data_IF_426573521388
#
_entry.id   IF_426573521388
#
_cell.length_a   1.000
_cell.length_b   1.000
_cell.length_c   1.000
_cell.angle_alpha   90.00
_cell.angle_beta   90.00
_cell.angle_gamma   90.00
#
_symmetry.space_group_name_H-M   'P 1'
#
loop_
_entity.id
_entity.type
_entity.pdbx_description
1 polymer ?
#
# COMPACT_ATOMS: atom_id res chain seq x y z
N UNK A 1 3.35 -35.50 -4.13
CA UNK A 1 3.17 -34.01 -3.82
C UNK A 1 2.49 -33.26 -4.68
N UNK A 2 1.66 -31.84 -4.38
CA UNK A 2 0.85 -30.92 -5.11
C UNK A 2 1.30 -29.22 -4.57
N UNK A 3 1.59 -28.84 -5.92
CA UNK A 3 1.66 -27.30 -5.64
C UNK A 3 0.51 -26.56 -5.48
N UNK A 4 0.29 -25.96 -4.52
CA UNK A 4 -1.09 -25.14 -4.15
C UNK A 4 -1.07 -23.92 -3.70
N UNK A 5 -2.11 -23.04 -3.67
CA UNK A 5 -2.50 -21.81 -2.62
C UNK A 5 -2.66 -22.59 -1.30
N UNK A 6 -2.14 -22.12 -0.60
CA UNK A 6 -2.61 -22.57 1.00
C UNK A 6 -3.23 -21.93 1.66
N UNK A 7 -3.66 -22.23 3.02
CA UNK A 7 -4.59 -21.01 4.03
C UNK A 7 -4.09 -20.22 3.75
N UNK A 8 -2.99 -19.22 3.72
CA UNK A 8 -1.90 -18.01 4.01
C UNK A 8 -2.72 -17.85 2.38
N UNK A 9 -2.87 -18.27 1.48
CA UNK A 9 -2.45 -18.08 -0.16
C UNK A 9 -1.32 -18.02 -0.60
N UNK A 10 -0.48 -18.45 0.23
CA UNK A 10 1.32 -18.37 -0.39
C UNK A 10 1.28 -19.96 -1.11
N UNK A 11 1.81 -19.96 -2.67
CA UNK A 11 2.23 -20.58 -3.26
C UNK A 11 3.17 -21.87 -2.58
N UNK A 12 2.68 -23.04 -2.43
CA UNK A 12 3.76 -24.13 -1.60
C UNK A 12 3.82 -25.28 -2.09
N UNK A 13 4.23 -25.94 -1.43
CA UNK A 13 4.28 -27.71 -1.83
C UNK A 13 3.56 -28.15 -0.86
N UNK A 14 2.46 -29.02 -0.55
CA UNK A 14 1.65 -29.77 0.40
C UNK A 14 2.43 -30.99 -0.09
N UNK A 15 2.97 -31.92 1.05
CA UNK A 15 2.97 -33.56 0.85
C UNK A 15 2.55 -33.78 1.83
N UNK A 16 1.67 -35.17 1.67
CA UNK A 16 0.86 -35.58 3.18
C UNK A 16 1.84 -36.30 4.28
N UNK A 17 2.98 -36.40 3.64
CA UNK A 17 4.19 -37.34 4.41
C UNK A 17 5.15 -36.21 5.22
N UNK A 18 5.06 -34.97 4.56
CA UNK A 18 5.67 -34.26 5.73
C UNK A 18 5.15 -33.92 7.02
N UNK A 19 6.20 -33.92 7.79
CA UNK A 19 5.29 -34.05 8.94
C UNK A 19 4.74 -32.32 10.16
N UNK A 20 3.85 -32.32 9.65
CA UNK A 20 3.67 -30.81 10.42
C UNK A 20 3.45 -30.26 12.05
N UNK A 21 4.93 -30.67 12.48
CA UNK A 21 5.45 -30.46 13.81
C UNK A 21 4.80 -28.79 14.50
N UNK A 22 5.24 -28.31 13.51
CA UNK A 22 5.58 -26.99 14.63
C UNK A 22 4.84 -26.12 13.86
N UNK A 23 3.96 -24.98 14.34
CA UNK A 23 3.67 -23.28 13.58
C UNK A 23 4.64 -22.11 13.98
N UNK A 24 4.63 -21.62 12.88
CA UNK A 24 5.81 -20.31 12.72
C UNK A 24 4.92 -19.56 12.58
N UNK A 25 5.23 -17.77 13.17
CA UNK A 25 4.76 -16.55 12.41
C UNK A 25 5.33 -16.04 12.10
N UNK A 26 5.06 -15.65 10.89
CA UNK A 26 6.14 -14.91 9.67
C UNK A 26 5.16 -13.38 9.72
N UNK A 27 6.01 -12.32 9.13
CA UNK A 27 5.46 -11.31 8.94
C UNK A 27 5.88 -11.00 7.38
N UNK A 28 5.17 -11.12 6.46
CA UNK A 28 5.10 -10.63 5.20
C UNK A 28 4.34 -9.32 4.46
N UNK A 29 5.43 -8.35 4.62
CA UNK A 29 4.76 -7.28 3.82
C UNK A 29 4.14 -6.46 5.26
N UNK A 30 4.22 -6.62 6.28
CA UNK A 30 3.15 -6.19 7.29
C UNK A 30 2.20 -7.39 7.56
N UNK A 31 2.02 -8.29 6.99
CA UNK A 31 1.05 -9.33 6.92
C UNK A 31 1.35 -10.18 8.69
N UNK A 32 0.67 -10.33 9.10
CA UNK A 32 0.83 -12.10 9.93
C UNK A 32 0.21 -12.89 9.86
N UNK A 33 1.38 -14.40 9.31
CA UNK A 33 0.72 -15.45 8.95
C UNK A 33 1.13 -16.53 9.64
N UNK A 34 0.34 -17.54 10.25
CA UNK A 34 1.16 -18.70 11.23
C UNK A 34 0.67 -20.16 10.21
N UNK A 35 2.21 -20.56 10.11
CA UNK A 35 2.35 -21.67 9.17
C UNK A 35 2.68 -22.91 9.88
N UNK A 36 3.04 -23.86 9.59
CA UNK A 36 3.40 -25.42 9.81
C UNK A 36 5.05 -25.41 8.58
N UNK A 37 5.66 -25.88 9.04
CA UNK A 37 7.19 -26.20 8.00
C UNK A 37 6.72 -26.85 6.63
N UNK A 38 6.71 -26.44 5.63
CA UNK A 38 6.09 -26.22 3.80
C UNK A 38 7.06 -26.38 3.11
N UNK A 39 7.13 -26.23 1.99
CA UNK A 39 8.02 -25.86 1.05
C UNK A 39 7.42 -24.60 0.12
N UNK A 40 8.34 -23.50 0.26
CA UNK A 40 7.41 -22.68 -0.44
C UNK A 40 8.45 -21.41 -1.52
N UNK A 41 7.93 -21.39 -2.65
CA UNK A 41 8.78 -20.82 -3.62
C UNK A 41 9.05 -19.20 -3.22
N UNK A 42 10.34 -19.23 -3.20
CA UNK A 42 11.07 -17.91 -2.82
C UNK A 42 11.94 -17.37 -3.81
N UNK A 43 11.59 -15.59 -4.26
CA UNK A 43 12.85 -14.94 -5.23
C UNK A 43 13.31 -14.60 -4.28
N UNK A 44 14.58 -14.61 -4.59
CA UNK A 44 15.46 -13.59 -3.97
C UNK A 44 16.52 -13.31 -4.89
N UNK A 45 16.90 -11.93 -5.07
CA UNK A 45 18.12 -11.59 -5.64
C UNK A 45 18.01 -12.09 -7.92
N UNK A 46 16.79 -11.84 -8.00
CA UNK A 46 16.64 -12.36 -9.23
C UNK A 46 16.35 -14.00 -9.48
N UNK A 47 16.40 -14.13 -8.91
CA UNK A 47 16.46 -15.78 -8.91
C UNK A 47 15.43 -16.43 -8.20
N UNK A 48 14.26 -17.75 -8.61
CA UNK A 48 13.67 -18.48 -7.88
C UNK A 48 14.47 -19.57 -7.12
N UNK A 49 13.82 -20.00 -5.82
CA UNK A 49 14.40 -21.31 -5.14
C UNK A 49 13.42 -22.09 -4.29
N UNK A 50 13.44 -23.13 -4.23
CA UNK A 50 12.83 -23.66 -3.42
C UNK A 50 12.83 -24.16 -2.23
N UNK A 51 12.77 -23.69 -1.13
CA UNK A 51 13.21 -23.47 0.35
C UNK A 51 12.28 -24.30 1.33
N UNK A 52 12.46 -24.61 2.54
CA UNK A 52 11.34 -24.87 3.47
C UNK A 52 11.27 -23.59 4.45
N UNK A 53 9.44 -22.93 4.16
CA UNK A 53 9.22 -21.91 4.96
C UNK A 53 10.06 -21.20 5.77
N UNK A 54 10.70 -21.87 7.43
CA UNK A 54 11.61 -21.63 8.02
C UNK A 54 12.71 -20.92 7.92
N UNK A 55 13.06 -21.42 6.56
CA UNK A 55 14.46 -20.53 6.14
C UNK A 55 14.48 -19.32 5.59
N UNK A 56 13.08 -18.66 5.68
CA UNK A 56 12.41 -17.64 4.72
C UNK A 56 13.12 -16.50 5.46
N UNK A 57 14.20 -15.54 4.99
CA UNK A 57 15.13 -14.66 5.57
C UNK A 57 14.40 -13.32 5.16
N UNK A 58 15.25 -12.06 5.66
CA UNK A 58 15.23 -11.19 4.69
C UNK A 58 15.60 -10.89 2.97
N UNK A 59 14.78 -10.44 2.54
CA UNK A 59 15.00 -10.17 1.33
C UNK A 59 14.48 -10.74 0.12
N UNK A 60 13.86 -11.79 0.91
CA UNK A 60 13.53 -13.13 0.50
C UNK A 60 11.71 -12.97 -0.30
N UNK A 61 11.34 -12.89 -1.41
CA UNK A 61 9.86 -12.65 -1.57
C UNK A 61 8.75 -14.05 -1.92
N UNK A 62 8.02 -14.09 -1.25
CA UNK A 62 6.91 -15.16 -1.77
C UNK A 62 5.39 -15.15 -2.75
N UNK A 63 5.33 -15.77 -3.35
CA UNK A 63 4.20 -15.69 -4.16
C UNK A 63 2.72 -15.65 -3.29
N UNK A 64 2.15 -14.71 -2.87
CA UNK A 64 0.93 -14.58 -2.87
C UNK A 64 -0.58 -14.46 -3.96
N UNK A 65 -1.62 -15.29 -3.79
CA UNK A 65 -2.78 -15.36 -4.82
C UNK A 65 -3.67 -14.23 -3.86
N UNK A 66 -3.80 -13.08 -3.63
CA UNK A 66 -5.38 -12.36 -3.49
C UNK A 66 -6.99 -13.02 -3.35
N UNK A 67 -7.12 -13.48 -2.62
CA UNK A 67 -8.60 -13.95 -2.96
C UNK A 67 -9.86 -12.81 -4.21
N UNK A 68 -9.23 -11.91 -3.68
CA UNK A 68 -10.16 -11.30 -4.12
C UNK A 68 -9.50 -9.24 -5.15
N UNK A 69 -8.64 -9.97 -6.13
CA UNK A 69 -7.81 -8.95 -6.39
C UNK A 69 -8.48 -7.70 -7.59
N UNK A 70 -7.66 -6.02 -6.83
CA UNK A 70 -8.05 -5.42 -7.17
C UNK A 70 -8.79 -4.97 -8.25
N UNK A 71 -9.93 -4.23 -8.81
CA UNK A 71 -10.13 -4.24 -9.95
C UNK A 71 -10.13 -2.67 -9.90
N UNK A 72 -9.14 -1.88 -10.84
CA UNK A 72 -8.64 -0.67 -11.06
C UNK A 72 -9.65 0.22 -11.70
N UNK A 73 -10.47 -0.79 -12.61
CA UNK A 73 -11.46 0.33 -13.50
C UNK A 73 -12.45 0.61 -13.09
N UNK A 74 -13.13 -0.19 -12.14
CA UNK A 74 -14.34 0.46 -11.32
C UNK A 74 -14.17 1.45 -10.40
N UNK A 75 -13.09 1.44 -9.73
CA UNK A 75 -12.92 2.50 -8.50
C UNK A 75 -12.77 3.78 -9.24
N UNK A 76 -13.45 4.69 -8.49
CA UNK A 76 -13.41 6.32 -9.06
C UNK A 76 -12.88 7.18 -7.19
N UNK A 77 -12.05 7.81 -8.05
CA UNK A 77 -11.51 8.49 -6.40
C UNK A 77 -12.43 9.58 -6.43
N UNK A 78 -12.71 9.59 -4.95
CA UNK A 78 -13.29 9.84 -4.05
C UNK A 78 -12.86 11.36 -3.72
N UNK A 79 -13.19 12.85 -4.57
CA UNK A 79 -12.50 13.86 -4.61
C UNK A 79 -13.10 14.54 -2.81
N UNK A 80 -14.24 14.39 -2.87
CA UNK A 80 -13.96 14.96 -1.00
C UNK A 80 -13.67 14.59 -0.04
N UNK A 81 -12.55 13.78 -0.50
CA UNK A 81 -11.69 13.12 1.01
C UNK A 81 -10.53 14.30 0.77
N UNK A 82 -10.11 14.91 -0.26
CA UNK A 82 -8.96 16.06 -0.40
C UNK A 82 -9.53 16.84 0.83
N UNK A 83 -10.60 17.04 0.46
CA UNK A 83 -11.41 18.16 1.57
C UNK A 83 -11.28 17.81 3.06
N UNK A 84 -11.20 16.04 3.47
CA UNK A 84 -11.39 15.46 4.26
C UNK A 84 -10.11 15.41 4.79
N UNK A 85 -9.11 15.38 4.48
CA UNK A 85 -7.63 15.33 4.83
C UNK A 85 -7.09 16.77 4.78
N UNK A 86 -7.79 17.66 4.33
CA UNK A 86 -7.28 19.26 4.68
C UNK A 86 -7.97 19.36 5.91
N UNK A 87 -9.09 18.68 6.34
CA UNK A 87 -9.74 19.59 7.54
C UNK A 87 -9.16 18.42 8.92
N UNK A 88 -8.08 17.28 8.34
CA UNK A 88 -7.38 16.90 9.68
C UNK A 88 -7.19 17.84 10.75
N UNK A 89 -5.73 18.67 10.69
CA UNK A 89 -5.61 18.99 11.98
C UNK A 89 -6.24 20.13 12.17
N UNK A 90 -6.99 21.28 13.08
CA UNK A 90 -7.95 22.04 13.73
C UNK A 90 -6.71 22.47 14.61
N UNK A 91 -6.81 23.95 14.59
CA UNK A 91 -6.65 24.82 16.24
C UNK A 91 -7.74 25.80 16.13
N UNK A 92 -7.37 26.35 17.17
CA UNK A 92 -8.22 27.21 17.81
C UNK A 92 -7.42 28.41 18.04
N UNK A 93 -7.67 29.55 17.88
CA UNK A 93 -6.97 31.16 17.88
C UNK A 93 -7.59 31.54 19.58
N UNK A 94 -7.37 31.48 20.22
CA UNK A 94 -7.90 31.90 21.55
C UNK A 94 -7.73 33.16 22.01
N UNK A 95 -7.38 34.25 21.13
CA UNK A 95 -7.32 35.72 21.07
C UNK A 95 -8.54 36.42 20.12
N UNK A 96 -9.13 35.39 18.99
CA UNK A 96 -10.01 35.48 18.20
C UNK A 96 -11.71 34.99 18.42
N UNK A 97 -10.93 33.84 19.07
CA UNK A 97 -12.10 32.71 19.28
C UNK A 97 -12.67 31.66 17.83
N UNK A 98 -11.64 31.97 16.67
CA UNK A 98 -11.84 31.27 15.67
C UNK A 98 -11.03 30.24 15.39
N UNK A 99 -11.69 28.89 14.80
CA UNK A 99 -10.90 27.32 14.36
C UNK A 99 -10.26 28.09 13.21
N UNK A 100 -9.46 27.42 12.96
CA UNK A 100 -8.81 27.29 11.53
C UNK A 100 -8.29 25.90 11.49
N UNK A 101 -7.91 25.61 10.37
CA UNK A 101 -7.16 24.59 9.84
C UNK A 101 -5.95 24.86 9.30
N UNK A 102 -5.43 23.58 9.47
CA UNK A 102 -4.33 23.64 8.88
C UNK A 102 -3.37 22.25 8.67
N UNK A 103 -1.97 22.52 7.49
CA UNK A 103 -0.91 21.39 7.49
C UNK A 103 -0.01 21.45 8.77
N UNK A 104 0.29 20.26 9.51
CA UNK A 104 1.39 20.58 10.25
C UNK A 104 2.76 19.82 9.54
N UNK A 105 3.96 20.83 9.77
CA UNK A 105 5.33 20.91 8.87
C UNK A 105 5.37 21.19 7.20
N UNK A 106 6.01 21.82 6.61
CA UNK A 106 5.72 22.42 5.40
C UNK A 106 6.03 21.33 4.80
N UNK A 107 5.32 20.24 4.21
CA UNK A 107 5.39 19.25 3.27
C UNK A 107 4.71 19.71 2.05
N UNK A 108 4.15 20.45 1.66
CA UNK A 108 3.69 20.75 0.87
C UNK A 108 4.34 21.35 -0.32
N UNK A 109 4.71 21.48 -1.49
CA UNK A 109 4.77 22.66 -2.72
C UNK A 109 3.60 23.26 -2.42
N UNK A 110 2.88 24.34 -1.68
CA UNK A 110 1.76 25.04 -1.88
C UNK A 110 1.53 25.44 -3.78
N UNK A 111 2.16 25.38 -4.12
CA UNK A 111 1.98 25.77 -5.63
C UNK A 111 0.80 24.49 -6.19
N UNK A 112 1.39 23.22 -6.06
CA UNK A 112 0.92 21.98 -6.09
C UNK A 112 -0.55 21.65 -5.08
N UNK A 113 -0.47 22.41 -3.60
CA UNK A 113 -1.96 22.20 -3.19
C UNK A 113 -3.04 23.24 -3.82
N UNK A 114 -2.36 24.32 -4.17
CA UNK A 114 -3.41 25.11 -4.90
C UNK A 114 -3.67 24.97 -6.46
N UNK A 115 -2.93 24.27 -7.27
CA UNK A 115 -3.02 23.49 -8.35
C UNK A 115 -4.28 22.23 -8.10
N UNK A 116 -4.09 21.66 -7.45
CA UNK A 116 -5.04 20.21 -6.91
C UNK A 116 -6.39 21.27 -6.26
N UNK A 117 -6.51 22.43 -5.54
CA UNK A 117 -7.78 22.80 -4.96
C UNK A 117 -8.61 23.28 -6.13
N UNK A 118 -7.89 23.96 -7.45
CA UNK A 118 -8.36 24.61 -8.02
C UNK A 118 -9.11 23.73 -9.49
N UNK A 119 -8.22 22.33 -9.67
CA UNK A 119 -8.51 21.05 -10.55
C UNK A 119 -9.59 20.84 -9.81
N UNK A 120 -9.75 20.60 -8.54
CA UNK A 120 -10.76 19.84 -7.65
C UNK A 120 -12.01 20.82 -7.64
N UNK A 121 -12.14 22.37 -8.18
CA UNK A 121 -13.00 23.09 -8.32
C UNK A 121 -13.71 23.51 -6.67
N UNK A 122 -12.61 23.65 -5.81
CA UNK A 122 -12.77 24.07 -4.22
C UNK A 122 -12.15 26.01 -4.46
N UNK A 123 -12.38 26.83 -5.07
CA UNK A 123 -11.96 28.00 -5.10
C UNK A 123 -12.37 28.88 -4.03
N UNK A 124 -13.06 28.54 -2.88
CA UNK A 124 -13.26 29.16 -1.70
C UNK A 124 -12.54 29.34 -0.66
N UNK A 125 -11.44 28.10 -1.18
CA UNK A 125 -10.57 27.41 -0.05
C UNK A 125 -8.90 28.02 -0.49
N UNK A 126 -8.11 28.97 1.02
CA UNK A 126 -7.11 29.71 0.72
C UNK A 126 -6.35 28.74 1.50
N UNK A 127 -5.06 28.68 0.85
CA UNK A 127 -4.22 28.21 1.57
C UNK A 127 -2.53 29.14 1.89
N UNK A 128 -1.94 29.23 2.69
CA UNK A 128 -1.10 30.42 2.70
C UNK A 128 -0.02 29.80 4.23
N UNK A 129 1.20 29.92 3.27
CA UNK A 129 2.17 29.59 4.17
C UNK A 129 2.59 30.69 5.26
N UNK A 130 2.85 30.41 6.73
CA UNK A 130 3.37 30.99 7.78
C UNK A 130 4.42 30.47 8.59
N UNK A 131 4.88 31.21 9.48
CA UNK A 131 6.25 31.19 10.01
C UNK A 131 5.57 29.47 10.60
N UNK A 132 4.51 29.32 11.26
CA UNK A 132 4.69 28.23 11.87
C UNK A 132 3.65 26.99 11.32
N UNK A 133 3.57 26.65 10.38
CA UNK A 133 3.25 25.78 9.22
C UNK A 133 1.99 26.68 7.88
N UNK A 134 1.25 25.83 7.24
CA UNK A 134 0.11 25.89 6.57
C UNK A 134 -0.96 26.24 6.91
N UNK A 135 -1.45 27.39 6.65
CA UNK A 135 -2.85 27.92 7.33
C UNK A 135 -3.75 27.44 5.98
N UNK A 136 -5.42 26.84 6.17
CA UNK A 136 -6.16 26.70 5.64
C UNK A 136 -7.36 27.60 5.65
N UNK A 137 -7.36 28.67 4.87
CA UNK A 137 -8.91 28.96 5.26
C UNK A 137 -10.35 28.82 4.51
N UNK A 138 -11.37 29.46 4.77
CA UNK A 138 -12.51 28.99 3.93
C UNK A 138 -12.72 27.72 4.10
N UNK A 139 -12.19 26.41 4.32
CA UNK A 139 -12.76 25.13 4.40
C UNK A 139 -13.84 24.92 6.08
N UNK A 140 -14.66 24.46 5.40
CA UNK A 140 -15.92 24.26 6.71
C UNK A 140 -16.07 23.02 7.35
N UNK A 141 -15.60 21.93 6.39
CA UNK A 141 -15.39 20.42 6.43
C UNK A 141 -15.09 20.31 8.50
N UNK A 142 -15.57 19.09 8.53
CA UNK A 142 -15.34 18.65 9.68
C UNK A 142 -14.66 17.40 9.09
N UNK A 143 -13.29 17.08 9.58
CA UNK A 143 -13.04 15.80 9.79
C UNK A 143 -13.69 14.35 10.16
N UNK A 144 -13.87 13.16 9.06
CA UNK A 144 -14.52 12.36 9.16
C UNK A 144 -13.32 11.19 8.57
N UNK A 145 -13.07 10.20 9.42
CA UNK A 145 -12.56 8.38 8.79
C UNK A 145 -13.60 7.81 7.82
N UNK A 146 -12.81 7.73 6.83
CA UNK A 146 -13.80 6.79 5.92
C UNK A 146 -14.21 5.78 6.22
N UNK A 147 -15.32 5.14 6.23
CA UNK A 147 -15.77 4.13 6.45
C UNK A 147 -15.73 2.63 5.51
N UNK A 148 -15.95 2.92 4.17
CA UNK A 148 -16.00 1.66 3.60
C UNK A 148 -14.15 1.33 2.90
N UNK A 149 -14.24 0.53 2.02
CA UNK A 149 -12.60 -0.08 1.67
C UNK A 149 -12.48 0.98 0.33
N UNK A 150 -13.35 1.39 -0.40
CA UNK A 150 -13.27 2.53 -1.42
C UNK A 150 -12.68 3.57 -0.95
N UNK A 151 -13.51 4.39 0.12
CA UNK A 151 -13.15 5.62 0.62
C UNK A 151 -11.82 5.47 1.50
N UNK A 152 -11.54 3.98 1.67
CA UNK A 152 -10.27 3.98 2.59
C UNK A 152 -9.03 4.39 1.42
N UNK A 153 -9.38 3.84 -0.13
CA UNK A 153 -8.47 3.82 -0.92
C UNK A 153 -8.16 5.20 -1.31
N UNK A 154 -9.40 6.19 -1.44
CA UNK A 154 -9.66 7.59 -1.97
C UNK A 154 -8.83 8.28 -0.37
N UNK A 155 -8.93 7.94 0.30
CA UNK A 155 -8.46 8.93 1.22
C UNK A 155 -6.87 8.57 1.78
N UNK A 156 -6.01 7.62 1.86
CA UNK A 156 -4.91 6.81 1.46
C UNK A 156 -3.92 7.03 0.28
N UNK A 157 -4.61 7.59 -1.17
CA UNK A 157 -4.89 8.80 -2.07
C UNK A 157 -4.10 9.20 -1.64
N UNK A 158 -5.32 10.49 -1.13
CA UNK A 158 -4.99 11.51 -0.87
C UNK A 158 -4.08 12.17 0.43
N UNK A 159 -3.95 11.13 1.05
CA UNK A 159 -2.59 11.57 2.37
C UNK A 159 -1.26 11.84 1.24
N UNK A 160 -1.18 10.28 0.48
CA UNK A 160 -0.12 10.25 -0.71
C UNK A 160 -0.03 11.81 -1.63
N UNK A 161 -1.13 12.36 -1.62
CA UNK A 161 -1.39 13.58 -2.09
C UNK A 161 -0.43 14.82 -1.62
N UNK A 162 -0.86 14.94 0.11
CA UNK A 162 -0.76 16.10 1.20
C UNK A 162 0.78 15.61 1.39
N UNK A 163 0.67 14.43 1.84
CA UNK A 163 1.99 14.28 3.14
C UNK A 163 3.04 12.74 2.30
N UNK A 164 2.83 12.32 1.04
CA UNK A 164 3.08 11.39 0.20
C UNK A 164 4.74 12.43 -0.77
N UNK A 165 5.72 11.19 -0.55
CA UNK A 165 6.44 11.36 -1.82
C UNK A 165 6.42 10.32 -2.30
N UNK A 166 6.45 10.32 -3.89
CA UNK A 166 6.12 9.19 -4.78
C UNK A 166 7.39 9.38 -5.46
N UNK A 167 8.19 7.80 -5.39
CA UNK A 167 9.39 7.32 -5.70
C UNK A 167 9.31 6.56 -6.94
N UNK A 168 10.08 7.02 -8.33
CA UNK A 168 10.15 6.69 -9.20
C UNK A 168 11.14 7.20 -10.10
N UNK A 169 11.24 6.39 -11.52
CA UNK A 169 12.15 7.48 -12.31
C UNK A 169 11.44 7.38 -13.61
N UNK A 170 11.20 8.07 -14.47
CA UNK A 170 10.89 7.89 -15.96
C UNK A 170 9.62 7.55 -16.76
N UNK A 171 8.70 7.82 -15.34
CA UNK A 171 7.29 7.45 -15.07
C UNK A 171 6.84 6.27 -14.75
N UNK A 172 7.98 5.43 -14.37
CA UNK A 172 7.43 4.54 -13.35
C UNK A 172 7.82 4.43 -11.96
N UNK A 173 6.60 4.83 -11.27
CA UNK A 173 6.42 4.37 -9.60
C UNK A 173 6.84 3.13 -9.04
N UNK A 174 7.61 3.49 -8.40
CA UNK A 174 8.34 2.05 -7.48
C UNK A 174 7.83 1.94 -5.84
N UNK A 175 7.44 3.18 -5.26
CA UNK A 175 6.85 3.41 -3.97
C UNK A 175 6.48 4.42 -3.93
N UNK A 176 5.31 4.63 -2.99
CA UNK A 176 4.73 5.83 -2.03
C UNK A 176 4.95 6.20 -0.71
N UNK A 177 5.86 6.73 -0.37
CA UNK A 177 5.98 7.23 0.97
C UNK A 177 5.22 8.20 1.94
N UNK A 178 4.76 8.01 3.11
CA UNK A 178 3.62 8.90 3.47
C UNK A 178 4.10 9.48 4.87
N UNK A 179 4.66 10.57 5.26
CA UNK A 179 4.64 10.70 6.57
C UNK A 179 3.86 11.64 7.69
N UNK A 180 3.30 11.31 8.04
CA UNK A 180 1.77 11.67 8.47
C UNK A 180 2.28 11.99 9.97
N UNK A 181 2.30 13.73 10.18
CA UNK A 181 2.37 13.71 11.76
C UNK A 181 1.49 13.46 12.76
N UNK A 182 1.69 12.89 14.07
CA UNK A 182 0.65 12.66 14.97
C UNK A 182 0.93 13.84 16.05
N UNK A 183 0.02 14.95 15.39
CA UNK A 183 -0.33 16.07 17.09
C UNK A 183 -1.53 16.54 17.42
N UNK A 184 -1.25 16.22 18.64
CA UNK A 184 -2.59 16.41 19.50
C UNK A 184 -3.68 15.52 19.80
N UNK A 185 -4.16 14.70 18.49
CA UNK A 185 -4.78 13.34 18.52
C UNK A 185 -4.36 12.47 18.23
N UNK A 186 -3.45 11.82 19.19
CA UNK A 186 -2.44 10.88 18.92
C UNK A 186 -2.97 9.65 18.91
N UNK A 187 -3.71 8.91 20.07
CA UNK A 187 -3.47 7.59 19.81
C UNK A 187 -4.98 6.97 18.93
N UNK A 188 -5.97 8.00 19.02
CA UNK A 188 -7.38 7.25 18.24
C UNK A 188 -7.22 8.07 16.58
N UNK A 189 -6.42 8.75 15.90
CA UNK A 189 -5.79 8.40 14.67
C UNK A 189 -5.19 7.57 14.30
N UNK A 190 -3.90 7.36 15.19
CA UNK A 190 -3.05 6.03 14.51
C UNK A 190 -3.71 4.95 14.97
N UNK A 191 -4.13 4.73 16.10
CA UNK A 191 -5.19 3.29 15.55
C UNK A 191 -6.04 3.25 14.78
N UNK A 192 -7.06 4.29 14.23
CA UNK A 192 -7.70 4.28 13.00
C UNK A 192 -7.00 3.74 11.60
N UNK A 193 -5.83 4.46 11.34
CA UNK A 193 -4.93 4.27 10.62
C UNK A 193 -4.57 3.04 10.43
N UNK A 194 -3.75 2.36 11.13
CA UNK A 194 -3.59 0.91 11.47
C UNK A 194 -5.03 0.56 11.20
N UNK A 195 -6.08 0.40 11.56
CA UNK A 195 -7.05 -0.66 11.27
C UNK A 195 -7.84 -0.37 9.82
N UNK A 196 -7.39 0.60 9.33
CA UNK A 196 -7.90 0.81 7.82
C UNK A 196 -6.60 -0.15 7.04
N UNK A 197 -5.27 0.19 7.93
CA UNK A 197 -4.09 -0.97 6.93
C UNK A 197 -4.52 -2.41 6.87
N UNK A 198 -4.66 -2.40 8.35
CA UNK A 198 -5.41 -4.08 8.28
C UNK A 198 -6.16 -4.89 7.31
N UNK A 199 -7.32 -3.68 7.83
CA UNK A 199 -8.46 -3.79 6.62
C UNK A 199 -8.60 -3.98 5.20
N UNK A 200 -7.25 -3.57 4.71
CA UNK A 200 -6.98 -3.34 3.73
C UNK A 200 -6.22 -4.60 3.08
N UNK A 201 -5.50 -4.83 4.13
CA UNK A 201 -4.28 -6.25 3.83
C UNK A 201 -5.29 -7.81 4.01
N UNK A 202 -6.99 -7.46 4.74
CA UNK A 202 -7.63 -8.70 4.59
C UNK A 202 -8.55 -8.80 3.16
N UNK A 203 -8.00 -7.74 2.52
CA UNK A 203 -8.44 -7.95 0.64
C UNK A 203 -7.38 -8.17 -0.18
N UNK A 204 -6.03 -8.12 0.36
CA UNK A 204 -5.00 -8.24 -0.50
C UNK A 204 -4.13 -7.33 -0.28
N UNK A 205 -4.54 -6.37 0.05
CA UNK A 205 -3.86 -4.89 -0.28
C UNK A 205 -3.05 -4.81 1.08
N UNK A 206 -1.17 -4.65 0.59
CA UNK A 206 -0.09 -4.61 1.54
C UNK A 206 0.29 -3.09 1.38
N UNK A 207 0.35 -2.94 2.59
CA UNK A 207 0.87 -1.34 3.27
C UNK A 207 1.59 -1.55 4.08
N UNK A 208 3.12 -1.02 4.28
CA UNK A 208 3.74 -0.66 5.55
C UNK A 208 3.56 0.32 6.00
N UNK A 209 3.87 -0.34 7.42
CA UNK A 209 3.88 0.71 8.07
C UNK A 209 4.98 1.01 9.59
N UNK A 210 5.28 2.26 9.86
CA UNK A 210 6.10 1.95 10.75
C UNK A 210 5.90 3.71 11.81
N UNK A 211 6.19 3.62 12.89
CA UNK A 211 6.00 5.00 13.96
C UNK A 211 7.57 5.23 14.24
N UNK A 212 7.78 6.75 13.96
CA UNK A 212 8.76 7.26 14.01
C UNK A 212 8.90 7.76 15.19
N UNK A 213 9.88 8.48 15.94
CA UNK A 213 10.02 9.21 17.30
C UNK A 213 11.09 10.11 16.96
N UNK A 214 10.80 11.18 16.62
CA UNK A 214 11.80 12.35 16.64
C UNK A 214 11.60 13.38 17.38
N UNK A 215 12.55 13.88 18.09
CA UNK A 215 12.54 14.82 19.22
C UNK A 215 11.35 15.55 19.48
N UNK A 216 10.31 14.87 19.92
CA UNK A 216 9.01 14.94 20.69
C UNK A 216 8.04 15.00 19.56
N UNK A 217 8.36 14.31 18.23
CA UNK A 217 6.92 14.00 17.09
C UNK A 217 7.19 12.55 16.86
N UNK A 218 5.71 12.55 17.06
CA UNK A 218 5.42 10.83 16.38
C UNK A 218 5.12 11.03 15.24
N UNK A 219 6.01 10.54 14.24
CA UNK A 219 5.15 10.62 12.64
C UNK A 219 4.68 8.96 12.58
N UNK A 220 3.65 8.91 11.61
CA UNK A 220 2.90 7.70 11.28
C UNK A 220 3.57 7.91 10.08
N UNK A 221 4.45 6.75 9.74
CA UNK A 221 4.72 6.48 7.93
C UNK A 221 4.16 5.08 7.44
N UNK A 222 4.02 5.72 5.87
CA UNK A 222 3.17 4.48 5.29
C UNK A 222 4.48 4.48 4.05
N UNK A 223 4.64 2.97 3.70
CA UNK A 223 5.22 2.51 2.56
C UNK A 223 4.53 1.68 1.87
N UNK A 224 4.08 2.39 0.46
CA UNK A 224 3.06 1.08 -0.54
C UNK A 224 4.10 1.40 -1.29
N UNK A 225 4.20 -0.18 -1.27
CA UNK A 225 5.13 -0.83 -2.30
C UNK A 225 4.19 -2.11 -3.22
N UNK A 226 3.04 -2.12 -3.37
CA UNK A 226 1.89 -2.70 -3.47
C UNK A 226 1.15 -2.55 -4.96
N UNK A 227 1.56 -3.39 -6.45
CA UNK A 227 1.80 -2.54 -7.75
C UNK A 227 0.17 -2.65 -8.00
N UNK A 228 -0.84 -3.18 -6.95
CA UNK A 228 -2.04 -2.66 -7.22
C UNK A 228 -2.42 -1.48 -7.07
N UNK A 229 -1.98 -1.00 -5.44
CA UNK A 229 -2.35 0.35 -5.35
C UNK A 229 -1.30 1.26 -6.22
N UNK A 230 -0.13 0.92 -6.70
CA UNK A 230 0.78 1.67 -7.28
C UNK A 230 -0.26 1.96 -8.85
N UNK A 231 -0.75 0.98 -9.45
CA UNK A 231 -1.20 1.35 -10.71
C UNK A 231 -2.69 1.93 -10.23
N UNK A 232 -3.36 2.18 -9.28
CA UNK A 232 -4.71 2.55 -8.88
C UNK A 232 -4.30 4.26 -8.65
N UNK A 233 -3.13 4.20 -7.73
CA UNK A 233 -3.04 5.78 -7.48
C UNK A 233 -2.22 6.23 -8.68
N UNK A 234 -1.52 5.62 -10.14
CA UNK A 234 -1.01 6.24 -10.73
C UNK A 234 -2.26 6.80 -11.71
N UNK A 235 -3.29 5.79 -11.95
CA UNK A 235 -4.35 6.26 -12.45
C UNK A 235 -4.92 7.40 -12.30
N UNK A 236 -5.52 7.27 -11.03
CA UNK A 236 -5.85 8.46 -10.48
C UNK A 236 -5.30 9.80 -10.53
N UNK A 237 -4.33 9.49 -10.17
CA UNK A 237 -2.97 10.57 -10.38
C UNK A 237 -3.44 11.58 -12.19
N UNK A 238 -3.50 10.63 -12.91
CA UNK A 238 -4.29 11.33 -13.89
C UNK A 238 -4.76 12.06 -14.43
N UNK A 239 -6.04 12.21 -13.26
CA UNK A 239 -6.98 13.35 -13.32
C UNK A 239 -6.17 14.47 -12.93
N UNK A 240 -4.93 14.94 -12.41
CA UNK A 240 -4.30 16.09 -12.42
C UNK A 240 -3.39 16.65 -12.93
N UNK A 241 -3.69 17.41 -13.67
CA UNK A 241 -2.68 17.84 -15.11
C UNK A 241 -1.38 18.28 -14.23
N UNK A 242 -1.28 18.66 -13.35
CA UNK A 242 -0.13 19.69 -12.73
C UNK A 242 0.71 18.58 -11.72
N UNK A 243 0.23 17.10 -11.48
CA UNK A 243 0.91 15.98 -11.46
C UNK A 243 1.83 14.97 -12.26
N UNK A 244 2.95 14.77 -12.04
CA UNK A 244 4.13 13.60 -12.92
C UNK A 244 2.74 12.82 -13.12
N UNK A 245 2.46 12.77 -14.60
CA UNK A 245 2.18 11.56 -15.48
C UNK A 245 2.93 10.22 -15.09
N UNK A 246 2.54 9.02 -14.70
CA UNK A 246 2.38 7.66 -14.28
C UNK A 246 2.65 6.85 -15.57
N UNK A 247 3.17 5.85 -15.67
CA UNK A 247 2.82 4.90 -16.83
C UNK A 247 2.63 3.04 -15.72
N UNK A 248 0.99 3.12 -15.85
CA UNK A 248 0.64 2.03 -15.35
C UNK A 248 1.10 1.33 -15.65
N UNK A 249 1.86 0.47 -17.15
CA UNK A 249 1.90 -0.41 -17.89
C UNK A 249 3.11 -0.65 -17.26
N UNK A 250 4.34 -0.07 -17.24
CA UNK A 250 5.05 0.00 -16.54
C UNK A 250 5.62 -0.44 -14.76
N UNK A 251 4.19 -0.02 -14.00
CA UNK A 251 4.42 -0.43 -12.89
C UNK A 251 4.22 -2.01 -12.81
N UNK A 252 3.25 -2.38 -13.78
CA UNK A 252 2.19 -3.83 -13.84
C UNK A 252 4.00 -5.05 -14.20
N UNK A 253 4.40 -4.19 -15.58
CA UNK A 253 5.92 -5.04 -15.79
C UNK A 253 6.11 -5.63 -15.38
N UNK A 254 6.84 -4.70 -13.95
CA UNK A 254 7.41 -5.81 -12.90
C UNK A 254 7.19 -7.04 -12.15
N UNK A 255 5.97 -6.74 -11.93
CA UNK A 255 5.29 -7.84 -11.16
C UNK A 255 5.27 -9.04 -12.29
N UNK A 256 4.77 -8.74 -13.42
CA UNK A 256 4.69 -9.73 -14.79
C UNK A 256 5.79 -10.46 -14.89
N UNK A 257 7.01 -9.87 -14.92
CA UNK A 257 8.21 -10.37 -15.11
C UNK A 257 8.75 -11.53 -14.18
N UNK A 258 8.60 -10.95 -12.28
CA UNK A 258 8.45 -12.20 -12.22
C UNK A 258 7.77 -13.10 -11.90
N UNK A 259 6.61 -12.67 -11.76
CA UNK A 259 5.56 -13.97 -12.36
C UNK A 259 6.02 -14.57 -13.82
N UNK A 260 6.26 -14.12 -14.53
CA UNK A 260 7.09 -15.21 -15.79
C UNK A 260 8.32 -15.77 -15.40
N UNK A 261 8.92 -15.55 -14.40
CA UNK A 261 10.15 -16.27 -13.96
C UNK A 261 9.85 -17.34 -13.15
N UNK A 262 8.59 -17.01 -12.29
CA UNK A 262 8.14 -18.37 -11.58
C UNK A 262 7.86 -19.43 -12.12
N UNK A 263 6.93 -19.19 -13.34
CA UNK A 263 6.40 -19.77 -14.34
C UNK A 263 7.61 -20.94 -14.57
N UNK A 264 8.20 -20.02 -15.73
CA UNK A 264 9.59 -21.15 -16.19
C UNK A 264 10.32 -21.75 -14.65
N UNK A 265 10.52 -21.11 -14.15
CA UNK A 265 11.01 -22.08 -12.76
C UNK A 265 10.23 -23.39 -12.04
N UNK A 266 8.95 -23.36 -12.35
CA UNK A 266 8.05 -24.29 -12.31
C UNK A 266 7.95 -25.40 -13.53
N UNK A 267 8.20 -24.92 -14.37
CA UNK A 267 8.14 -25.78 -16.12
C UNK A 267 9.66 -26.50 -15.56
N UNK A 268 10.64 -25.96 -15.23
CA UNK A 268 11.98 -26.82 -15.48
C UNK A 268 12.00 -27.36 -13.78
N UNK A 269 11.00 -27.60 -12.68
CA UNK A 269 11.11 -28.17 -11.45
C UNK A 269 11.70 -29.41 -11.92
N UNK A 270 12.52 -30.35 -11.70
CA UNK A 270 12.68 -31.72 -11.65
C UNK A 270 12.54 -32.38 -10.73
N UNK A 271 11.61 -31.89 -9.22
CA UNK A 271 11.28 -32.66 -8.51
C UNK A 271 10.05 -33.98 -8.65
N UNK A 272 10.21 -35.22 -8.53
CA UNK A 272 9.66 -36.25 -8.88
C UNK A 272 8.49 -36.15 -7.87
N UNK A 273 7.28 -36.53 -9.09
CA UNK A 273 6.17 -36.28 -7.91
C UNK A 273 5.09 -35.63 -7.83
N UNK A 274 5.36 -34.44 -8.92
CA UNK A 274 4.18 -33.56 -8.51
C UNK A 274 3.24 -33.75 -9.08
N UNK A 275 1.67 -34.02 -9.07
CA UNK A 275 0.86 -34.52 -9.53
C UNK A 275 -0.08 -33.68 -10.18
N UNK A 276 0.25 -32.32 -9.91
CA UNK A 276 -0.88 -31.32 -10.79
C UNK A 276 -0.02 -29.78 -11.37
N UNK A 277 1.05 -30.08 -11.81
CA UNK A 277 1.78 -29.52 -12.49
C UNK A 277 1.91 -28.78 -13.25
N UNK A 278 0.58 -29.01 -14.20
CA UNK A 278 0.00 -28.14 -15.62
C UNK A 278 -0.90 -27.19 -15.40
N UNK A 279 -2.02 -28.18 -13.75
CA UNK A 279 -2.90 -27.10 -13.71
C UNK A 279 -2.70 -26.02 -12.78
N UNK A 280 -1.83 -26.28 -12.33
CA UNK A 280 -0.94 -24.98 -11.24
C UNK A 280 -0.10 -23.85 -12.24
N UNK A 281 0.24 -24.45 -13.55
CA UNK A 281 0.65 -23.49 -14.11
C UNK A 281 -0.43 -22.65 -14.73
N UNK A 282 -1.04 -22.71 -15.36
CA UNK A 282 -2.77 -22.50 -15.67
C UNK A 282 -3.24 -21.94 -14.46
N UNK A 283 -2.95 -22.40 -13.34
CA UNK A 283 -3.68 -21.02 -12.19
C UNK A 283 -2.68 -19.74 -12.17
N UNK A 284 -1.90 -20.03 -12.14
CA UNK A 284 -0.85 -19.14 -12.09
C UNK A 284 -1.04 -18.36 -13.33
N UNK A 285 -0.94 -18.33 -14.29
CA UNK A 285 -0.76 -17.77 -15.48
C UNK A 285 -1.93 -16.64 -15.30
N UNK A 286 -2.62 -17.32 -15.32
CA UNK A 286 -4.81 -16.32 -14.98
C UNK A 286 -5.12 -15.98 -13.36
N UNK A 287 -4.45 -15.97 -12.93
CA UNK A 287 -4.66 -15.31 -11.60
C UNK A 287 -3.68 -13.97 -11.18
N UNK A 288 -3.58 -12.77 -10.19
CA UNK A 288 -2.44 -11.62 -9.82
C UNK A 288 -1.96 -12.38 -9.41
N UNK A 289 -0.71 -12.64 -9.44
CA UNK A 289 -0.01 -12.69 -7.82
C UNK A 289 0.37 -11.51 -7.76
N UNK A 290 1.04 -11.35 -6.30
CA UNK A 290 1.98 -10.40 -5.37
C UNK A 290 3.12 -11.17 -4.80
N UNK A 291 4.10 -10.59 -4.90
CA UNK A 291 5.08 -11.44 -4.34
C UNK A 291 5.41 -10.16 -2.70
N UNK A 292 5.08 -11.21 -1.98
CA UNK A 292 4.99 -10.18 -0.24
C UNK A 292 6.80 -10.69 -0.02
N UNK A 293 7.28 -9.40 0.64
CA UNK A 293 8.85 -9.68 0.95
C UNK A 293 8.53 -9.64 2.86
N UNK A 294 9.53 -10.97 2.93
CA UNK A 294 10.11 -11.04 4.08
C UNK A 294 10.25 -10.02 4.83
#
# INVERSE_FOLDING_TARGET
MKIQFDENQLLSIYDEKLPQLKNYQYILDGYQIEATDRLVFAYQKRTWKLINLKNLGDGMQVAFSPKTPLSTDTLIFDKDQFLNILSLFQGFNEETGIKYHFLPFGNGDIIVLKGLLTTLNYPKINIEKTKGGTIISGLKKTFLFPETAEDHLSFLFTLALIYGKFEGKDGNLKSIKIHLPLIGIQAQLEEKLINICKNLQKSGLFIKRNTDHHAEKKILQFQINDFELLTLFASWSSLFKDLPQRNTEQISAQNTAIKSQLISFIEELQIPEISNKDEILQTIENQTLKFLKY
#
